data_IF_273419862907
#
_entry.id   IF_273419862907
#
_cell.length_a   1.000
_cell.length_b   1.000
_cell.length_c   1.000
_cell.angle_alpha   90.00
_cell.angle_beta   90.00
_cell.angle_gamma   90.00
#
_symmetry.space_group_name_H-M   'P 1'
#
loop_
_entity.id
_entity.type
_entity.pdbx_description
1 polymer ?
#
# COMPACT_ATOMS: atom_id res chain seq x y z
N UNK A 1 -18.16 0.63 -7.25
CA UNK A 1 -16.34 1.30 -6.75
C UNK A 1 -16.10 1.21 -5.55
N UNK A 2 -14.77 1.12 -4.55
CA UNK A 2 -14.30 0.63 -4.11
C UNK A 2 -13.22 1.46 -3.74
N UNK A 3 -12.50 2.26 -2.40
CA UNK A 3 -11.35 2.80 -2.26
C UNK A 3 -10.94 2.04 -1.99
N UNK A 4 -9.21 1.66 -2.05
CA UNK A 4 -7.89 0.84 -1.76
C UNK A 4 -6.94 2.26 -1.46
N UNK A 5 -6.42 1.82 -0.05
CA UNK A 5 -5.48 2.64 0.52
C UNK A 5 -3.95 2.18 -0.23
N UNK A 6 -3.39 3.06 -0.70
CA UNK A 6 -1.96 2.45 -0.82
C UNK A 6 -0.83 3.25 0.31
N UNK A 7 0.02 2.14 0.92
CA UNK A 7 0.77 2.94 1.90
C UNK A 7 2.13 2.55 1.90
N UNK A 8 3.48 3.33 1.62
CA UNK A 8 4.43 2.89 1.44
C UNK A 8 5.21 2.92 2.55
N UNK A 9 6.12 1.75 3.11
CA UNK A 9 6.51 1.31 4.23
C UNK A 9 8.31 2.04 4.06
N UNK A 10 8.67 2.86 4.71
CA UNK A 10 9.87 3.08 4.78
C UNK A 10 10.43 2.39 6.01
N UNK A 11 11.78 2.44 6.09
CA UNK A 11 12.63 1.83 7.27
C UNK A 11 12.14 2.30 8.67
N UNK A 12 11.95 3.96 8.89
CA UNK A 12 11.46 4.33 9.76
C UNK A 12 9.84 4.38 10.05
N UNK A 13 9.37 4.01 9.26
CA UNK A 13 7.38 4.54 9.33
C UNK A 13 6.56 4.23 7.90
N UNK A 14 5.46 3.72 8.16
CA UNK A 14 4.52 3.58 7.61
C UNK A 14 3.69 5.11 7.07
N UNK A 15 3.65 5.28 5.84
CA UNK A 15 2.75 6.97 5.28
C UNK A 15 1.80 5.87 4.33
N UNK A 16 0.81 7.01 4.43
CA UNK A 16 -0.25 6.86 3.43
C UNK A 16 0.01 7.43 2.08
N UNK A 17 0.32 6.78 0.98
CA UNK A 17 0.87 6.99 -0.41
C UNK A 17 -0.24 7.55 -0.94
N UNK A 18 -0.91 7.07 -1.47
CA UNK A 18 -2.39 7.35 -2.45
C UNK A 18 -3.50 6.56 -1.87
N UNK A 19 -5.06 7.14 -2.68
CA UNK A 19 -5.74 5.69 -2.46
C UNK A 19 -6.87 6.02 -4.14
N UNK A 20 -6.84 5.00 -4.14
CA UNK A 20 -6.81 4.35 -5.45
C UNK A 20 -8.64 3.80 -5.68
N UNK A 21 -9.64 4.29 -6.55
CA UNK A 21 -10.92 3.80 -6.93
C UNK A 21 -11.25 2.97 -7.70
N UNK A 22 -11.16 1.65 -7.16
CA UNK A 22 -11.23 0.49 -8.16
C UNK A 22 -12.67 -0.52 -7.57
N UNK A 23 -12.81 -1.05 -8.54
CA UNK A 23 -13.96 -2.28 -8.84
C UNK A 23 -13.42 -3.85 -7.66
N UNK A 24 -11.99 -4.05 -7.85
CA UNK A 24 -11.38 -4.76 -7.16
C UNK A 24 -9.99 -4.45 -6.70
N UNK A 25 -9.18 -5.43 -6.28
CA UNK A 25 -8.12 -5.24 -5.21
C UNK A 25 -6.85 -5.20 -6.61
N UNK A 26 -7.38 -6.47 -7.55
CA UNK A 26 -6.63 -6.67 -8.64
C UNK A 26 -6.33 -5.38 -9.60
N UNK A 27 -7.62 -4.13 -9.54
CA UNK A 27 -7.85 -3.55 -10.77
C UNK A 27 -7.19 -2.00 -9.55
N UNK A 28 -6.84 -2.36 -8.62
CA UNK A 28 -6.24 -0.98 -7.47
C UNK A 28 -4.98 -1.64 -8.11
N UNK A 29 -4.33 -2.73 -7.71
CA UNK A 29 -3.08 -2.91 -8.34
C UNK A 29 -2.38 -2.57 -9.75
N UNK A 30 -3.52 -2.39 -10.45
CA UNK A 30 -2.88 -2.66 -12.09
C UNK A 30 -3.04 -0.80 -12.42
N UNK A 31 -4.22 -0.68 -11.53
CA UNK A 31 -3.63 1.14 -11.60
C UNK A 31 -2.97 1.87 -10.68
N UNK A 32 -2.32 1.07 -9.90
CA UNK A 32 -1.21 1.87 -9.30
C UNK A 32 0.08 1.52 -10.25
N UNK A 33 0.38 0.25 -10.62
CA UNK A 33 0.69 -0.21 -11.46
C UNK A 33 1.27 1.01 -12.52
N UNK A 34 0.49 1.23 -13.20
CA UNK A 34 0.14 2.16 -14.40
C UNK A 34 0.75 3.23 -13.99
N UNK A 35 -0.06 3.94 -12.85
CA UNK A 35 0.21 5.15 -12.89
C UNK A 35 1.18 5.51 -11.83
N UNK A 36 2.26 4.69 -11.83
CA UNK A 36 3.63 4.46 -10.73
C UNK A 36 4.59 4.17 -11.35
N UNK A 37 4.01 3.62 -12.68
CA UNK A 37 5.25 2.96 -13.78
C UNK A 37 6.51 3.79 -14.06
N UNK A 38 6.26 4.93 -14.18
CA UNK A 38 7.09 5.87 -14.52
C UNK A 38 7.94 6.63 -13.25
N UNK A 39 7.64 6.56 -11.80
CA UNK A 39 7.67 6.59 -10.83
C UNK A 39 9.03 5.68 -10.95
N UNK A 40 10.51 6.25 -10.54
CA UNK A 40 11.72 5.50 -10.87
C UNK A 40 11.46 4.54 -9.89
N UNK A 41 10.52 3.81 -9.93
CA UNK A 41 10.82 2.23 -8.89
C UNK A 41 12.49 1.51 -8.75
N UNK A 42 13.05 1.75 -9.90
CA UNK A 42 14.59 1.34 -10.02
C UNK A 42 15.58 1.87 -9.32
N UNK A 43 15.19 3.23 -8.89
CA UNK A 43 16.01 4.18 -7.53
C UNK A 43 16.36 3.54 -6.92
N UNK A 44 17.39 2.62 -5.99
CA UNK A 44 17.95 2.27 -5.42
C UNK A 44 17.31 2.59 -3.62
N UNK A 45 17.16 3.93 -3.17
CA UNK A 45 16.36 4.41 -2.24
C UNK A 45 14.67 3.24 -2.19
N UNK A 46 14.22 3.39 -3.58
CA UNK A 46 12.71 3.00 -3.41
C UNK A 46 12.59 1.83 -3.35
N UNK A 47 13.97 0.64 -3.73
CA UNK A 47 14.23 -0.52 -3.30
C UNK A 47 13.92 -1.01 -2.29
N UNK A 48 14.10 -0.71 -0.91
CA UNK A 48 14.24 -0.75 0.45
C UNK A 48 12.53 -0.74 1.05
N UNK A 49 11.38 0.17 0.03
CA UNK A 49 10.48 0.63 0.35
C UNK A 49 9.20 -0.95 -0.15
N UNK A 50 8.56 -1.34 0.51
CA UNK A 50 7.49 -1.86 0.45
C UNK A 50 5.78 -1.11 0.27
N UNK A 51 5.45 -1.41 -0.80
CA UNK A 51 3.95 -0.48 -1.21
C UNK A 51 2.76 -1.64 -0.52
N UNK A 52 1.89 -1.72 0.29
CA UNK A 52 0.99 -2.66 0.47
C UNK A 52 -0.35 -1.49 0.32
N UNK A 53 -1.13 -2.85 -0.65
CA UNK A 53 -2.46 -2.18 -1.04
C UNK A 53 -3.85 -2.89 -0.53
N UNK A 54 -4.80 -2.34 0.15
CA UNK A 54 -5.28 -2.76 0.76
C UNK A 54 -7.05 -2.42 0.66
N UNK A 55 -8.38 -2.86 1.29
CA UNK A 55 -9.64 -1.86 0.23
C UNK A 55 -9.46 -1.30 2.12
N UNK A 56 -10.19 0.36 1.77
CA UNK A 56 -10.34 1.55 2.57
C UNK A 56 -11.85 1.01 3.01
N UNK A 57 -11.65 -0.09 4.24
CA UNK A 57 -12.87 -0.53 4.97
C UNK A 57 -12.64 0.24 6.57
N UNK A 58 -12.69 1.53 6.29
CA UNK A 58 -12.39 2.33 7.88
C UNK A 58 -11.13 3.43 7.71
N UNK A 59 -10.54 4.20 9.10
CA UNK A 59 -9.63 5.33 9.18
C UNK A 59 -8.40 3.88 8.98
N UNK A 60 -7.16 4.44 8.34
CA UNK A 60 -5.88 3.75 8.61
C UNK A 60 -5.58 4.08 9.95
N UNK A 61 -5.06 2.97 10.85
CA UNK A 61 -4.36 3.17 12.61
C UNK A 61 -2.68 2.82 12.63
N UNK A 62 -2.41 3.27 13.32
CA UNK A 62 -0.92 3.29 13.42
C UNK A 62 -0.56 3.09 14.61
N UNK A 63 0.36 2.47 14.78
CA UNK A 63 1.20 2.22 16.28
C UNK A 63 2.14 3.10 16.78
N UNK A 64 2.77 3.42 18.06
CA UNK A 64 4.01 4.24 18.28
C UNK A 64 4.95 4.70 17.71
N UNK A 65 5.62 3.33 16.66
CA UNK A 65 6.41 3.27 15.72
C UNK A 65 5.88 4.24 14.36
N UNK A 66 4.75 4.39 14.66
CA UNK A 66 4.14 4.98 13.19
C UNK A 66 4.12 3.64 12.07
N UNK A 67 3.80 2.96 11.94
CA UNK A 67 3.57 1.27 11.49
C UNK A 67 1.86 1.46 11.22
N UNK A 68 1.38 0.48 10.24
CA UNK A 68 -0.14 0.71 10.23
C UNK A 68 -0.37 -0.83 10.84
N UNK A 69 -1.25 -0.84 11.83
CA UNK A 69 -1.88 -1.66 12.59
C UNK A 69 -2.88 -3.04 11.28
N UNK A 70 -2.49 -3.51 10.13
CA UNK A 70 -2.87 -4.30 9.49
C UNK A 70 -3.73 -5.49 10.02
N UNK A 71 -3.84 -5.91 11.18
CA UNK A 71 -4.86 -6.91 11.97
C UNK A 71 -6.36 -5.68 12.47
N UNK A 72 -5.67 -4.71 12.43
CA UNK A 72 -6.97 -3.74 12.80
C UNK A 72 -8.03 -3.38 11.88
N UNK A 73 -7.49 -3.16 10.44
CA UNK A 73 -7.94 -2.69 9.08
C UNK A 73 -8.23 -3.59 8.08
N UNK A 74 -7.66 -4.78 8.40
CA UNK A 74 -7.77 -5.72 7.17
C UNK A 74 -8.18 -7.27 7.42
N UNK A 75 -9.28 -7.18 9.34
CA UNK A 75 -9.91 -7.97 9.83
C UNK A 75 -9.38 -9.96 9.38
N UNK A 76 -8.09 -9.58 8.76
CA UNK A 76 -7.27 -10.56 8.53
C UNK A 76 -7.01 -11.12 6.85
N UNK A 77 -6.73 -10.19 6.07
CA UNK A 77 -6.99 -10.30 4.41
C UNK A 77 -5.47 -9.33 4.01
N UNK A 78 -4.72 -8.72 4.77
CA UNK A 78 -3.53 -8.51 4.53
C UNK A 78 -3.10 -9.10 3.66
N UNK A 79 -2.88 -8.90 2.15
CA UNK A 79 -2.21 -9.86 1.56
C UNK A 79 -0.86 -8.81 0.86
N UNK A 80 0.36 -9.44 2.12
CA UNK A 80 1.55 -8.34 1.57
C UNK A 80 2.00 -8.90 0.60
N UNK A 81 1.83 -8.43 -0.54
CA UNK A 81 2.61 -8.14 -2.28
C UNK A 81 3.63 -7.46 -1.98
N UNK A 82 4.78 -8.48 -1.29
CA UNK A 82 6.69 -7.98 -1.47
C UNK A 82 6.55 -8.07 -2.69
N UNK A 83 6.86 -7.03 -3.36
CA UNK A 83 7.34 -6.17 -4.87
C UNK A 83 8.75 -7.43 -5.00
N UNK A 84 8.75 -8.93 -5.32
CA UNK A 84 10.05 -9.18 -5.92
C UNK A 84 10.11 -9.09 -7.16
N UNK A 85 10.98 -8.92 -7.89
CA UNK A 85 10.96 -8.73 -8.89
C UNK A 85 11.53 -10.42 -9.83
#
# INVERSE_FOLDING_TARGET
MQQYFVVRRTKEKDEQFAVIDAMSLAEAKAIFKVRYDDFDITNEEMKEEDFFIFKADGELKYDENNRILLAEIVGGMAIISKWQQ
#
